data_IF_991937266381
#
_entry.id   IF_991937266381
#
_cell.length_a   1.000
_cell.length_b   1.000
_cell.length_c   1.000
_cell.angle_alpha   90.00
_cell.angle_beta   90.00
_cell.angle_gamma   90.00
#
_symmetry.space_group_name_H-M   'P 1'
#
loop_
_entity.id
_entity.type
_entity.pdbx_description
1 polymer ?
#
# COMPACT_ATOMS: atom_id res chain seq x y z
N UNK A 1 -13.92 26.96 -0.02
CA UNK A 1 -13.43 25.89 0.34
C UNK A 1 -13.22 25.32 1.75
N UNK A 2 -13.96 25.35 2.80
CA UNK A 2 -12.49 25.09 3.89
C UNK A 2 -12.55 23.77 3.79
N UNK A 3 -11.12 23.80 4.04
CA UNK A 3 -10.74 21.81 4.43
C UNK A 3 -11.64 21.16 5.33
N UNK A 4 -12.11 20.23 4.49
CA UNK A 4 -13.05 19.32 5.35
C UNK A 4 -12.43 18.53 6.28
N UNK A 5 -12.30 18.76 7.80
CA UNK A 5 -11.38 18.71 8.89
C UNK A 5 -11.87 17.29 9.31
N UNK A 6 -11.13 16.05 8.99
CA UNK A 6 -10.90 14.97 9.24
C UNK A 6 -12.09 14.65 10.50
N UNK A 7 -13.46 13.94 10.36
CA UNK A 7 -13.95 13.96 11.65
C UNK A 7 -13.78 13.17 12.77
N UNK A 8 -12.20 12.33 12.74
CA UNK A 8 -11.94 11.18 13.61
C UNK A 8 -10.44 12.19 13.48
N UNK A 9 -9.91 12.21 14.70
CA UNK A 9 -8.23 13.33 14.48
C UNK A 9 -7.69 11.75 14.75
N UNK A 10 -8.15 10.68 15.68
CA UNK A 10 -7.60 9.37 15.44
C UNK A 10 -7.56 8.69 15.30
N UNK A 11 -8.04 8.40 13.93
CA UNK A 11 -8.48 7.38 12.87
C UNK A 11 -6.56 7.37 12.26
N UNK A 12 -6.03 8.41 11.70
CA UNK A 12 -5.20 7.90 10.89
C UNK A 12 -3.68 7.23 12.06
N UNK A 13 -4.25 7.80 13.14
CA UNK A 13 -3.31 6.87 14.24
C UNK A 13 -3.51 5.31 14.61
N UNK A 14 -4.97 5.00 14.38
CA UNK A 14 -5.60 3.26 14.50
C UNK A 14 -5.08 2.78 12.77
N UNK A 15 -5.52 3.67 11.72
CA UNK A 15 -4.84 2.68 10.76
C UNK A 15 -3.40 2.76 10.32
N UNK A 16 -2.56 3.70 11.25
CA UNK A 16 -0.85 3.24 11.24
C UNK A 16 -0.60 2.41 12.10
N UNK A 17 -1.58 1.87 13.20
CA UNK A 17 -1.69 0.92 14.31
C UNK A 17 -1.58 -0.33 13.57
N UNK A 18 -3.02 -0.62 12.62
CA UNK A 18 -3.44 -1.48 11.54
C UNK A 18 -2.32 -1.77 11.06
N UNK A 19 -1.91 -1.10 10.06
CA UNK A 19 -0.69 -1.46 9.27
C UNK A 19 0.54 -1.78 9.68
N UNK A 20 0.84 -1.45 11.10
CA UNK A 20 2.18 -1.26 11.56
C UNK A 20 1.66 -2.93 11.93
N UNK A 21 0.62 -3.61 12.34
CA UNK A 21 0.29 -4.67 12.92
C UNK A 21 0.30 -6.16 12.05
N UNK A 22 0.18 -5.45 10.60
CA UNK A 22 -0.44 -6.42 9.67
C UNK A 22 1.43 -6.53 9.28
N UNK A 23 1.99 -5.23 8.99
CA UNK A 23 3.14 -5.67 8.58
C UNK A 23 3.93 -6.70 9.49
N UNK A 24 3.78 -6.62 10.90
CA UNK A 24 4.46 -7.64 11.82
C UNK A 24 4.02 -9.12 11.43
N UNK A 25 2.88 -9.09 11.34
CA UNK A 25 2.05 -10.51 10.97
C UNK A 25 2.51 -11.01 9.28
N UNK A 26 3.09 -10.33 8.39
CA UNK A 26 3.39 -10.60 7.59
C UNK A 26 5.02 -11.09 7.37
N UNK A 27 5.73 -10.25 8.40
CA UNK A 27 7.13 -10.56 8.82
C UNK A 27 7.23 -11.63 9.09
N UNK A 28 6.44 -11.79 10.11
CA UNK A 28 6.37 -13.46 10.73
C UNK A 28 5.63 -14.38 9.84
N UNK A 29 5.24 -14.33 9.01
CA UNK A 29 5.05 -15.22 7.53
C UNK A 29 3.60 -16.08 8.44
N UNK A 30 2.70 -14.82 8.84
CA UNK A 30 1.31 -14.60 9.80
C UNK A 30 0.73 -14.34 8.23
N UNK A 31 0.66 -14.95 6.52
CA UNK A 31 -0.25 -13.67 5.76
C UNK A 31 -1.89 -13.34 6.15
N UNK A 32 -2.60 -14.53 6.70
CA UNK A 32 -3.86 -14.58 6.81
C UNK A 32 -3.92 -13.84 8.43
N UNK A 33 -3.33 -13.72 9.39
CA UNK A 33 -2.99 -12.42 10.45
C UNK A 33 -3.24 -11.29 10.01
N UNK A 34 -2.19 -10.73 9.18
CA UNK A 34 -2.16 -9.32 8.28
C UNK A 34 -3.52 -9.02 7.97
N UNK A 35 -3.91 -10.26 7.32
CA UNK A 35 -4.97 -9.70 6.25
C UNK A 35 -5.89 -9.69 7.85
N UNK A 36 -6.37 -9.99 8.58
CA UNK A 36 -7.24 -10.34 9.94
C UNK A 36 -7.06 -8.64 10.58
N UNK A 37 -5.82 -8.57 10.76
CA UNK A 37 -5.54 -6.76 11.38
C UNK A 37 -6.04 -5.98 10.45
N UNK A 38 -6.03 -6.21 9.28
CA UNK A 38 -6.88 -4.72 8.19
C UNK A 38 -8.01 -4.94 8.16
N UNK A 39 -8.61 -6.12 8.05
CA UNK A 39 -10.09 -6.03 8.29
C UNK A 39 -11.04 -5.74 9.33
N UNK A 40 -10.19 -5.95 10.60
CA UNK A 40 -10.66 -5.97 11.83
C UNK A 40 -10.43 -4.17 12.40
N UNK A 41 -9.19 -2.99 11.72
CA UNK A 41 -9.60 -2.35 11.40
C UNK A 41 -10.28 -1.17 10.97
N UNK A 42 -10.53 -1.74 9.90
CA UNK A 42 -11.51 -1.52 8.82
C UNK A 42 -13.38 -1.41 8.76
N UNK A 43 -13.50 -2.96 9.24
CA UNK A 43 -14.95 -3.31 10.54
C UNK A 43 -15.23 -2.66 11.15
N UNK A 44 -14.41 -2.22 12.30
CA UNK A 44 -14.61 -1.36 13.42
C UNK A 44 -15.02 -0.22 13.07
N UNK A 45 -15.09 0.75 12.01
CA UNK A 45 -15.34 1.84 11.41
C UNK A 45 -16.74 2.11 10.63
N UNK A 46 -17.59 3.22 11.37
CA UNK A 46 -19.01 3.06 10.63
C UNK A 46 -18.76 3.35 8.81
N UNK A 47 -17.60 3.85 8.49
CA UNK A 47 -17.24 4.11 7.03
C UNK A 47 -15.89 3.26 6.95
N UNK A 48 -16.38 2.04 6.73
CA UNK A 48 -15.24 0.63 6.47
C UNK A 48 -14.63 1.35 4.86
N UNK A 49 -14.84 1.20 4.21
CA UNK A 49 -15.24 1.64 2.69
C UNK A 49 -13.70 2.84 2.56
N UNK A 50 -13.72 3.90 3.29
CA UNK A 50 -13.36 5.19 3.91
C UNK A 50 -11.73 4.78 4.45
N UNK A 51 -11.96 4.17 5.14
CA UNK A 51 -10.89 3.07 5.80
C UNK A 51 -10.19 2.66 5.45
N UNK A 52 -10.36 1.54 4.29
CA UNK A 52 -9.87 0.61 3.16
C UNK A 52 -9.29 1.65 2.51
N UNK A 53 -9.94 2.71 2.03
CA UNK A 53 -9.27 3.45 0.83
C UNK A 53 -7.97 4.23 1.34
N UNK A 54 -8.06 4.77 3.16
CA UNK A 54 -7.18 5.56 3.48
C UNK A 54 -6.02 4.65 3.97
N UNK A 55 -6.25 3.70 3.51
CA UNK A 55 -4.89 2.17 4.65
C UNK A 55 -4.15 1.91 3.39
N UNK A 56 -5.06 1.99 2.71
CA UNK A 56 -4.38 1.75 0.78
C UNK A 56 -3.46 2.75 0.70
N UNK A 57 -4.00 3.98 0.45
CA UNK A 57 -3.30 5.36 0.48
C UNK A 57 -2.12 5.58 1.04
N UNK A 58 -2.21 4.96 2.79
CA UNK A 58 -1.22 4.94 3.33
C UNK A 58 0.03 3.91 3.09
N UNK A 59 -0.42 2.63 2.92
CA UNK A 59 0.63 1.89 2.06
C UNK A 59 1.16 2.07 1.01
N UNK A 60 0.89 2.78 -0.23
CA UNK A 60 1.33 3.51 -1.35
C UNK A 60 2.06 4.55 -1.40
N UNK A 61 1.62 5.39 -0.24
CA UNK A 61 2.47 6.57 -0.13
C UNK A 61 3.92 6.24 0.55
N UNK A 62 3.70 5.34 1.36
CA UNK A 62 4.97 5.21 2.08
C UNK A 62 5.97 4.16 0.82
N UNK A 63 5.36 3.41 0.18
CA UNK A 63 6.36 2.61 -0.30
C UNK A 63 6.35 3.67 -1.51
N UNK A 64 6.01 4.63 -2.72
CA UNK A 64 6.35 5.78 -3.03
C UNK A 64 7.79 6.75 -2.62
N UNK A 65 7.50 6.95 -1.32
CA UNK A 65 8.24 7.71 -0.42
C UNK A 65 9.86 7.14 -0.88
N UNK A 66 9.57 5.86 -0.08
CA UNK A 66 10.93 4.47 -0.13
C UNK A 66 11.77 4.37 -1.38
N UNK A 67 10.73 4.51 -2.35
CA UNK A 67 11.24 4.55 -4.15
C UNK A 67 11.54 5.94 -4.44
N UNK A 68 11.19 6.83 -3.89
CA UNK A 68 11.61 7.47 -4.40
C UNK A 68 13.32 8.26 -3.55
N UNK A 69 13.74 7.52 -2.31
CA UNK A 69 14.42 7.92 -1.33
C UNK A 69 15.45 6.77 -2.02
N UNK A 70 15.19 5.28 -2.86
CA UNK A 70 16.10 4.67 -3.45
C UNK A 70 16.15 5.01 -4.87
N UNK A 71 15.71 5.76 -5.62
CA UNK A 71 15.53 6.52 -7.02
C UNK A 71 17.01 7.65 -6.54
N UNK A 72 17.15 7.94 -5.94
CA UNK A 72 18.33 9.11 -5.68
C UNK A 72 17.95 10.64 -5.42
N UNK A 73 16.48 10.10 -4.77
CA UNK A 73 15.44 11.18 -4.49
C UNK A 73 14.69 11.64 -5.56
N UNK A 74 13.74 11.01 -6.21
CA UNK A 74 13.16 11.11 -7.29
C UNK A 74 14.37 11.73 -8.39
N UNK A 75 15.24 11.66 -8.65
CA UNK A 75 16.31 11.95 -10.04
C UNK A 75 16.40 11.21 -11.09
N UNK A 76 16.13 9.96 -10.84
CA UNK A 76 16.10 9.00 -11.74
C UNK A 76 14.77 8.30 -12.09
N UNK A 77 14.18 8.55 -13.57
CA UNK A 77 12.87 7.69 -13.95
C UNK A 77 12.82 6.22 -13.21
N UNK A 78 11.95 6.23 -11.92
CA UNK A 78 11.46 4.81 -11.60
C UNK A 78 11.05 3.76 -12.85
N UNK A 79 11.50 2.75 -13.27
CA UNK A 79 10.98 1.46 -13.70
C UNK A 79 10.56 0.64 -13.31
N UNK A 80 9.07 0.14 -12.75
CA UNK A 80 8.65 -0.94 -13.04
C UNK A 80 8.25 -2.26 -14.02
N UNK A 81 8.76 -3.32 -13.70
CA UNK A 81 8.52 -4.88 -14.13
C UNK A 81 7.82 -5.34 -13.27
N UNK A 82 6.65 -6.46 -14.10
CA UNK A 82 6.19 -7.08 -13.59
C UNK A 82 6.77 -8.56 -14.21
N UNK A 83 6.42 -9.47 -13.18
CA UNK A 83 7.08 -10.96 -13.42
C UNK A 83 5.70 -12.07 -12.89
N UNK A 84 5.66 -12.80 -13.86
CA UNK A 84 4.77 -13.97 -13.37
C UNK A 84 5.22 -14.39 -12.07
N UNK A 85 4.74 -15.75 -11.37
CA UNK A 85 4.74 -17.09 -10.69
C UNK A 85 5.95 -17.83 -11.48
N UNK A 86 6.25 -17.60 -12.96
CA UNK A 86 7.20 -18.86 -13.79
C UNK A 86 8.69 -17.69 -13.78
N UNK A 87 8.78 -16.31 -13.06
CA UNK A 87 10.06 -15.36 -13.51
C UNK A 87 9.75 -15.02 -14.81
N UNK A 88 8.46 -14.88 -15.66
CA UNK A 88 8.53 -14.24 -17.00
C UNK A 88 7.85 -12.66 -16.45
N UNK A 89 8.84 -11.72 -17.25
CA UNK A 89 8.31 -10.71 -17.37
C UNK A 89 6.98 -10.80 -17.93
N UNK A 90 5.70 -10.04 -17.37
CA UNK A 90 4.29 -9.73 -17.82
C UNK A 90 4.39 -8.32 -17.91
N UNK A 91 3.46 -7.67 -19.53
CA UNK A 91 2.88 -6.38 -19.69
C UNK A 91 1.93 -6.13 -18.10
N UNK A 92 2.06 -5.00 -17.65
CA UNK A 92 1.54 -4.25 -16.36
C UNK A 92 -0.27 -4.53 -17.15
N UNK A 93 -0.66 -4.43 -18.46
CA UNK A 93 -1.92 -4.36 -18.70
C UNK A 93 -2.59 -5.91 -18.86
N UNK A 94 -1.74 -6.75 -19.23
CA UNK A 94 -1.71 -8.33 -18.93
C UNK A 94 -1.98 -8.97 -17.39
N UNK A 95 -1.26 -8.29 -16.49
CA UNK A 95 -1.22 -8.90 -15.45
C UNK A 95 -2.58 -9.02 -14.76
N UNK A 96 -2.73 -9.87 -13.70
CA UNK A 96 -3.62 -9.99 -12.84
C UNK A 96 -4.62 -8.89 -12.81
N UNK A 97 -5.91 -8.53 -12.18
CA UNK A 97 -6.38 -7.42 -11.67
C UNK A 97 -6.26 -6.63 -10.47
N UNK A 98 -5.67 -7.19 -9.32
CA UNK A 98 -4.97 -6.75 -8.25
C UNK A 98 -3.80 -6.39 -8.65
N UNK A 99 -2.61 -7.10 -9.11
CA UNK A 99 -1.42 -6.63 -9.34
C UNK A 99 -1.15 -4.99 -10.14
N UNK A 100 -2.42 -5.46 -11.34
CA UNK A 100 -2.31 -3.82 -12.15
C UNK A 100 -3.03 -2.57 -11.34
N UNK A 101 -4.22 -3.56 -10.48
CA UNK A 101 -4.47 -1.88 -9.75
C UNK A 101 -3.13 -1.35 -8.82
N UNK A 102 -2.50 -2.16 -8.26
CA UNK A 102 -1.41 -2.10 -7.33
C UNK A 102 -0.33 -1.72 -7.99
N UNK A 103 -0.08 -2.06 -9.15
CA UNK A 103 1.19 -1.31 -10.17
C UNK A 103 0.66 0.45 -10.78
N UNK A 104 -0.56 0.16 -11.21
CA UNK A 104 -1.02 1.65 -11.42
C UNK A 104 -1.09 2.75 -10.12
N UNK A 105 -1.70 1.99 -8.93
CA UNK A 105 -1.71 3.08 -7.86
C UNK A 105 -0.38 3.56 -7.52
N UNK A 106 0.44 3.10 -7.10
CA UNK A 106 2.18 3.10 -7.04
C UNK A 106 3.13 3.77 -8.06
N UNK A 107 2.84 3.68 -9.22
CA UNK A 107 3.47 4.58 -10.87
C UNK A 107 2.44 5.71 -10.21
N UNK A 108 0.91 5.89 -10.08
CA UNK A 108 0.37 7.20 -9.53
C UNK A 108 1.09 8.21 -8.56
N UNK A 109 1.05 7.71 -7.49
CA UNK A 109 1.80 7.96 -6.04
C UNK A 109 3.01 7.88 -6.78
N UNK A 110 3.92 7.25 -7.33
CA UNK A 110 5.08 7.46 -7.85
C UNK A 110 5.67 9.21 -8.68
N UNK A 111 4.76 9.06 -9.51
CA UNK A 111 4.75 10.44 -10.31
C UNK A 111 3.82 11.79 -9.53
N UNK A 112 3.42 11.67 -8.36
CA UNK A 112 2.88 12.76 -7.40
C UNK A 112 1.71 12.66 -7.65
N UNK A 113 0.71 12.08 -8.63
CA UNK A 113 -0.88 11.45 -8.83
C UNK A 113 -1.72 11.19 -8.22
N UNK A 114 -1.19 11.75 -6.92
CA UNK A 114 -2.16 11.18 -6.04
C UNK A 114 -3.86 10.86 -6.17
N UNK A 115 -4.42 11.93 -6.60
CA UNK A 115 -5.52 11.80 -7.09
C UNK A 115 -6.18 10.54 -8.01
N UNK A 116 -5.47 10.44 -8.33
CA UNK A 116 -5.40 8.71 -9.80
C UNK A 116 -5.08 7.96 -8.96
N UNK A 117 -4.09 8.10 -8.00
CA UNK A 117 -3.54 6.86 -7.27
C UNK A 117 -5.01 6.45 -6.24
N UNK A 118 -5.71 7.27 -5.72
CA UNK A 118 -7.19 7.19 -4.81
C UNK A 118 -7.91 6.59 -5.74
N UNK A 119 -8.49 7.39 -7.09
CA UNK A 119 -9.56 6.99 -8.28
C UNK A 119 -9.50 5.49 -8.35
N UNK A 120 -7.68 4.75 -8.31
CA UNK A 120 -7.51 3.14 -8.63
C UNK A 120 -7.94 2.63 -7.94
N UNK A 121 -7.65 2.91 -6.18
CA UNK A 121 -8.22 2.08 -4.81
C UNK A 121 -9.82 2.31 -5.05
N UNK A 122 -10.32 3.56 -5.11
CA UNK A 122 -11.98 3.30 -5.13
C UNK A 122 -12.54 2.37 -6.23
N UNK A 123 -12.33 2.47 -7.62
CA UNK A 123 -12.57 1.47 -8.46
C UNK A 123 -12.25 0.11 -7.71
N UNK A 124 -11.43 -0.40 -7.45
CA UNK A 124 -11.01 -1.64 -6.49
C UNK A 124 -12.04 -1.97 -5.75
N UNK A 125 -12.22 -0.79 -4.40
CA UNK A 125 -12.85 -1.01 -3.59
C UNK A 125 -14.35 -1.19 -4.08
N UNK A 126 -14.65 -0.74 -5.33
CA UNK A 126 -16.39 -0.25 -5.76
C UNK A 126 -16.77 -1.90 -6.49
N UNK A 127 -15.68 -2.64 -7.29
CA UNK A 127 -15.85 -3.70 -8.26
C UNK A 127 -15.18 -4.88 -8.25
N UNK A 128 -13.82 -5.01 -7.31
CA UNK A 128 -13.39 -5.95 -6.49
C UNK A 128 -13.85 -7.23 -5.67
N UNK A 129 -14.07 -8.43 -5.77
CA UNK A 129 -14.67 -9.60 -5.08
C UNK A 129 -13.47 -9.47 -3.81
N UNK A 130 -13.78 -9.82 -2.56
CA UNK A 130 -12.81 -10.11 -1.22
C UNK A 130 -11.78 -10.74 -1.57
N UNK A 131 -11.87 -11.91 -2.45
CA UNK A 131 -10.36 -12.22 -2.33
C UNK A 131 -8.92 -10.91 -3.26
N UNK A 132 -10.05 -10.57 -4.47
CA UNK A 132 -9.44 -9.25 -5.04
C UNK A 132 -8.54 -8.36 -4.14
N UNK A 133 -9.32 -7.69 -3.72
CA UNK A 133 -9.13 -6.93 -2.29
C UNK A 133 -8.20 -7.36 -1.46
N UNK A 134 -8.31 -8.60 -0.62
CA UNK A 134 -7.43 -9.58 -0.18
C UNK A 134 -5.91 -9.35 -0.14
N UNK A 135 -6.09 -9.77 -1.83
CA UNK A 135 -5.07 -9.76 -2.73
C UNK A 135 -3.97 -8.54 -2.59
N UNK A 136 -4.81 -7.34 -2.83
CA UNK A 136 -4.28 -6.23 -3.92
C UNK A 136 -3.54 -5.47 -2.00
N UNK A 137 -4.31 -5.75 -0.49
CA UNK A 137 -3.72 -5.52 0.28
C UNK A 137 -2.44 -6.20 0.78
N UNK A 138 -2.74 -7.25 1.01
CA UNK A 138 -1.23 -8.60 0.73
C UNK A 138 -0.22 -7.78 -0.31
N UNK A 139 -0.35 -7.69 -1.34
CA UNK A 139 0.63 -7.13 -1.75
C UNK A 139 1.29 -5.58 -1.80
N UNK A 140 0.10 -4.74 -1.29
CA UNK A 140 0.87 -3.56 -0.97
C UNK A 140 1.74 -3.81 0.56
N UNK A 141 1.53 -4.42 1.46
CA UNK A 141 2.32 -4.77 2.88
C UNK A 141 3.65 -5.57 2.35
N UNK A 142 3.70 -6.27 1.53
CA UNK A 142 4.99 -7.29 0.48
C UNK A 142 5.51 -6.32 0.27
N UNK A 143 5.43 -5.24 -0.56
CA UNK A 143 6.26 -3.94 -1.11
C UNK A 143 6.77 -2.84 -0.03
N UNK A 144 5.62 -2.77 0.69
CA UNK A 144 5.86 -1.99 2.08
C UNK A 144 7.38 -2.89 2.87
N UNK A 145 7.17 -3.91 3.53
CA UNK A 145 8.49 -4.62 3.54
C UNK A 145 9.31 -4.53 3.11
N UNK A 146 9.54 -5.14 1.65
CA UNK A 146 10.71 -5.56 0.70
C UNK A 146 11.09 -4.05 0.21
N UNK A 147 10.80 -2.91 0.47
CA UNK A 147 10.76 -1.66 0.01
C UNK A 147 11.86 -1.31 1.54
N UNK A 148 11.17 -1.33 2.46
CA UNK A 148 11.32 -1.11 3.88
C UNK A 148 13.16 -1.84 4.17
N UNK A 149 13.46 -3.19 3.94
CA UNK A 149 14.30 -3.63 4.34
C UNK A 149 15.29 -3.26 3.23
N UNK A 150 15.38 -3.17 2.04
CA UNK A 150 16.21 -2.04 0.97
C UNK A 150 16.50 -1.04 1.05
N UNK A 151 15.69 -0.20 1.96
CA UNK A 151 15.69 1.69 2.40
C UNK A 151 17.00 0.90 3.86
N UNK A 152 16.15 0.06 4.50
CA UNK A 152 17.58 0.16 5.88
C UNK A 152 19.14 -0.26 5.18
N UNK A 153 19.36 -1.16 4.28
CA UNK A 153 19.92 -2.33 3.97
C UNK A 153 21.37 -0.78 3.17
N UNK A 154 20.85 0.19 2.71
CA UNK A 154 21.41 1.61 2.17
C UNK A 154 21.31 2.73 2.56
N UNK A 155 20.99 2.36 4.20
CA UNK A 155 21.26 3.82 5.66
C UNK A 155 20.14 4.91 5.13
N UNK A 156 18.92 4.48 3.90
CA UNK A 156 17.96 5.60 3.80
C UNK A 156 16.91 5.74 4.89
N UNK A 157 16.22 6.85 4.66
CA UNK A 157 15.02 7.23 5.91
C UNK A 157 13.99 6.14 5.31
N UNK A 158 13.17 5.48 6.50
CA UNK A 158 11.97 4.54 6.76
C UNK A 158 11.24 5.25 7.74
N UNK A 159 9.78 5.12 7.99
CA UNK A 159 8.75 5.37 8.87
C UNK A 159 9.31 4.83 10.21
N UNK A 160 9.11 5.00 11.66
CA UNK A 160 9.75 4.06 12.59
C UNK A 160 8.39 3.22 12.84
N UNK A 161 7.08 3.28 12.29
CA UNK A 161 6.33 2.44 12.63
C UNK A 161 6.51 1.50 11.85
N UNK A 162 7.10 1.35 10.42
CA UNK A 162 7.22 0.28 9.69
C UNK A 162 8.74 -0.12 10.04
N UNK A 163 9.35 0.24 10.50
CA UNK A 163 10.66 -0.41 11.34
C UNK A 163 10.44 -0.95 12.75
N UNK A 164 9.66 -0.60 13.41
CA UNK A 164 9.00 -1.67 15.26
C UNK A 164 7.76 -2.39 14.23
N UNK A 165 7.15 -2.61 13.10
CA UNK A 165 6.66 -3.68 12.76
C UNK A 165 7.34 -5.22 12.60
#
# INVERSE_FOLDING_TARGET
MEPERDPDPQRRARLIAAASTALSAMRAGHDDGALDAVADAVDAAPNSHSDARELMLLLFGECSSMVSALGSGGAAPVKMQVFDDEGREVPIDEADPPVRTAVRTLLAEVHGDTDAAAAQIEIALANADPEEMALLVAQALRWTLRLSEECVNRDLPVPEWILAS
#
